data_IF_971846297126
#
_entry.id   IF_971846297126
#
_cell.length_a   1.000
_cell.length_b   1.000
_cell.length_c   1.000
_cell.angle_alpha   90.00
_cell.angle_beta   90.00
_cell.angle_gamma   90.00
#
_symmetry.space_group_name_H-M   'P 1'
#
loop_
_entity.id
_entity.type
_entity.pdbx_description
1 polymer ?
#
# COMPACT_ATOMS: atom_id res chain seq x y z
N UNK A 1 -11.22 -4.77 3.63
CA UNK A 1 -9.60 -4.81 3.60
C UNK A 1 -8.52 -5.66 4.25
N UNK A 2 -7.60 -5.48 3.26
CA UNK A 2 -6.47 -7.13 3.41
C UNK A 2 -6.33 -7.12 4.43
N UNK A 3 -5.81 -8.30 4.63
CA UNK A 3 -5.21 -8.69 6.65
C UNK A 3 -4.07 -8.18 6.92
N UNK A 4 -3.68 -7.74 7.98
CA UNK A 4 -2.72 -7.27 8.78
C UNK A 4 -0.91 -7.73 8.34
N UNK A 5 -1.49 -8.94 7.57
CA UNK A 5 0.09 -9.50 6.98
C UNK A 5 0.03 -9.33 5.71
N UNK A 6 -0.65 -9.11 5.02
CA UNK A 6 -0.43 -8.55 3.69
C UNK A 6 -0.39 -7.08 3.85
N UNK A 7 -0.49 -6.34 4.34
CA UNK A 7 -0.16 -5.05 4.54
C UNK A 7 1.04 -4.25 4.97
N UNK A 8 1.84 -5.93 5.56
CA UNK A 8 3.00 -5.29 6.49
C UNK A 8 4.38 -5.96 5.36
N UNK A 9 4.14 -7.23 5.03
CA UNK A 9 5.13 -7.75 4.17
C UNK A 9 5.99 -6.94 2.92
N UNK A 10 7.16 -6.95 3.16
CA UNK A 10 8.11 -6.36 2.69
C UNK A 10 8.50 -5.13 2.93
N UNK A 11 7.77 -4.56 3.74
CA UNK A 11 8.07 -2.81 4.42
C UNK A 11 8.79 -3.40 5.77
N UNK A 12 10.08 -2.16 5.52
CA UNK A 12 10.70 -1.97 7.23
C UNK A 12 10.38 -1.70 8.51
N UNK A 13 10.44 -2.23 9.42
CA UNK A 13 9.88 -1.79 10.77
C UNK A 13 10.22 0.05 11.47
N UNK A 14 9.78 0.71 11.72
CA UNK A 14 9.79 2.00 12.05
C UNK A 14 10.25 2.10 13.71
N UNK A 15 9.82 0.98 14.61
CA UNK A 15 9.87 0.63 15.30
C UNK A 15 10.32 -0.54 15.88
N UNK A 16 10.55 -0.78 16.96
CA UNK A 16 10.75 -2.36 17.47
C UNK A 16 9.48 -3.28 17.77
N UNK A 17 9.30 -3.74 17.46
CA UNK A 17 7.92 -4.70 17.29
C UNK A 17 8.80 -5.99 18.43
N UNK A 18 8.12 -5.77 19.84
CA UNK A 18 8.40 -6.72 20.96
C UNK A 18 6.47 -7.11 21.05
N UNK A 19 7.43 -8.66 21.65
CA UNK A 19 6.11 -9.50 21.97
C UNK A 19 5.59 -8.81 23.38
N UNK A 20 4.52 -8.82 23.35
CA UNK A 20 3.78 -8.15 24.81
C UNK A 20 4.25 -9.58 25.75
N UNK A 21 3.45 -10.64 25.29
CA UNK A 21 3.53 -11.76 26.61
C UNK A 21 5.28 -12.44 27.02
N UNK A 22 6.22 -12.38 26.35
CA UNK A 22 7.46 -12.46 26.13
C UNK A 22 8.59 -11.61 26.47
N UNK A 23 8.43 -10.44 25.97
CA UNK A 23 9.53 -8.90 26.40
C UNK A 23 10.33 -9.44 25.17
N UNK A 24 10.32 -10.41 24.08
CA UNK A 24 11.12 -10.93 23.27
C UNK A 24 10.88 -9.66 22.11
N UNK A 25 11.98 -9.37 21.46
CA UNK A 25 12.10 -8.86 19.89
C UNK A 25 11.96 -9.73 18.92
N UNK A 26 10.93 -9.15 17.88
CA UNK A 26 9.95 -10.08 16.92
C UNK A 26 11.16 -9.67 15.64
N UNK A 27 11.27 -8.22 15.50
CA UNK A 27 11.56 -7.64 14.36
C UNK A 27 12.37 -6.41 15.20
N UNK A 28 13.44 -6.23 14.48
CA UNK A 28 14.29 -4.99 15.12
C UNK A 28 14.07 -3.43 14.37
N UNK A 29 14.44 -2.47 14.32
CA UNK A 29 14.24 -1.49 13.45
C UNK A 29 14.92 -1.25 12.43
N UNK A 30 14.16 -0.94 11.65
CA UNK A 30 14.70 -0.90 10.13
C UNK A 30 15.63 -2.07 9.89
N UNK A 31 14.23 -3.21 9.83
CA UNK A 31 14.69 -4.61 9.51
C UNK A 31 13.26 -4.53 8.97
N UNK A 32 13.37 -5.58 7.75
CA UNK A 32 12.56 -6.24 6.69
C UNK A 32 11.49 -7.11 7.79
N UNK A 33 10.48 -6.79 7.35
CA UNK A 33 9.26 -7.70 7.79
C UNK A 33 9.25 -8.82 6.74
N UNK A 34 9.53 -9.88 7.25
CA UNK A 34 9.22 -11.20 6.15
C UNK A 34 8.43 -12.01 6.68
N UNK A 35 8.02 -12.83 5.84
CA UNK A 35 6.54 -13.81 5.61
C UNK A 35 7.05 -14.68 7.02
N UNK A 36 7.80 -15.08 7.61
CA UNK A 36 7.86 -15.42 8.63
C UNK A 36 7.91 -14.68 10.39
N UNK A 37 8.74 -13.38 9.65
CA UNK A 37 7.76 -12.60 11.09
C UNK A 37 6.45 -12.03 10.81
N UNK A 38 6.10 -11.74 9.94
CA UNK A 38 4.63 -12.17 10.01
C UNK A 38 3.75 -12.86 10.65
N UNK A 39 3.98 -14.29 10.50
CA UNK A 39 3.09 -15.27 10.93
C UNK A 39 3.55 -15.17 12.55
N UNK A 40 5.01 -14.92 13.11
CA UNK A 40 5.30 -14.24 14.35
C UNK A 40 4.38 -12.85 15.24
N UNK A 41 4.08 -12.08 14.13
CA UNK A 41 3.31 -11.03 14.90
C UNK A 41 2.30 -11.36 14.97
N UNK A 42 1.36 -11.97 14.20
CA UNK A 42 -0.28 -12.50 13.88
C UNK A 42 -0.36 -13.38 15.62
N UNK A 43 0.96 -14.07 15.63
CA UNK A 43 0.88 -15.37 16.76
C UNK A 43 0.46 -14.30 17.97
N UNK A 44 1.33 -12.96 18.01
CA UNK A 44 1.70 -12.67 19.19
C UNK A 44 0.39 -11.92 19.53
N UNK A 45 -0.46 -11.95 18.58
CA UNK A 45 -1.96 -10.97 18.61
C UNK A 45 -1.56 -9.57 18.58
N UNK A 46 -0.59 -9.35 18.11
CA UNK A 46 -0.37 -7.57 17.64
C UNK A 46 -0.89 -7.12 16.63
N UNK A 47 -1.97 -6.06 16.80
CA UNK A 47 -3.07 -5.37 15.89
C UNK A 47 -2.28 -4.29 15.13
N UNK A 48 -1.84 -3.73 15.59
CA UNK A 48 -0.91 -2.24 14.58
C UNK A 48 0.51 -2.42 14.94
N UNK A 49 1.38 -2.33 14.04
CA UNK A 49 2.33 -1.91 13.53
C UNK A 49 2.83 -0.93 13.15
N UNK A 50 4.37 -0.27 13.25
CA UNK A 50 5.04 1.13 12.89
C UNK A 50 5.85 0.55 11.62
N UNK A 51 5.45 0.69 10.62
CA UNK A 51 6.26 0.54 9.55
C UNK A 51 7.03 1.98 8.73
N UNK A 52 8.02 1.78 7.96
CA UNK A 52 8.35 2.99 7.32
C UNK A 52 7.45 2.98 5.90
N UNK A 53 7.26 4.56 5.36
CA UNK A 53 6.68 4.41 3.93
C UNK A 53 7.53 5.41 3.63
N UNK A 54 6.73 5.72 2.29
CA UNK A 54 7.46 6.62 1.53
C UNK A 54 6.50 7.90 1.45
N UNK A 55 5.72 7.80 2.03
CA UNK A 55 4.83 8.84 2.70
C UNK A 55 5.37 9.54 4.02
N UNK A 56 6.05 8.90 4.30
CA UNK A 56 7.15 10.13 5.59
C UNK A 56 8.47 9.93 5.26
N UNK A 57 8.87 9.56 4.27
CA UNK A 57 10.30 10.32 3.65
C UNK A 57 10.36 11.26 3.66
N UNK A 58 11.78 11.69 3.95
CA UNK A 58 12.32 12.96 4.34
C UNK A 58 13.60 13.10 2.93
N UNK A 59 13.35 12.22 1.44
CA UNK A 59 14.48 11.93 0.76
C UNK A 59 14.38 13.67 -0.43
N UNK A 60 15.09 13.98 -0.49
CA UNK A 60 14.93 15.10 -1.48
C UNK A 60 14.41 15.01 -2.78
N UNK A 61 15.18 13.99 -3.39
CA UNK A 61 14.71 13.35 -4.48
C UNK A 61 14.15 12.20 -4.43
N UNK A 62 13.34 11.63 -4.98
CA UNK A 62 12.53 10.02 -4.88
C UNK A 62 12.23 9.64 -3.25
N UNK A 63 12.84 8.56 -3.20
CA UNK A 63 12.04 7.75 -1.80
C UNK A 63 13.44 7.04 -1.86
N UNK A 64 13.66 7.05 -0.36
CA UNK A 64 15.47 6.27 0.00
C UNK A 64 14.88 4.82 -0.07
N UNK A 65 15.81 3.92 0.23
CA UNK A 65 15.77 2.10 0.12
C UNK A 65 14.84 1.87 1.60
N UNK A 66 15.24 2.31 2.97
CA UNK A 66 14.13 1.83 3.97
C UNK A 66 12.94 2.21 3.96
N UNK A 67 12.29 3.56 3.13
CA UNK A 67 11.00 3.83 3.04
C UNK A 67 10.30 3.01 1.89
N UNK A 68 11.03 2.68 1.38
CA UNK A 68 10.28 1.84 -0.52
C UNK A 68 10.09 0.37 0.40
N UNK A 69 11.27 -0.13 0.76
CA UNK A 69 11.47 -2.03 1.16
C UNK A 69 11.71 -2.66 0.06
N UNK A 70 10.86 -4.10 0.46
CA UNK A 70 11.15 -5.02 -0.88
C UNK A 70 10.77 -4.47 -2.33
N UNK A 71 11.21 -4.59 -3.03
CA UNK A 71 11.40 -4.81 -4.80
C UNK A 71 10.04 -6.07 -4.89
N UNK A 72 9.37 -5.77 -4.95
CA UNK A 72 8.16 -7.23 -5.45
C UNK A 72 8.47 -7.90 -6.78
N UNK A 73 9.49 -7.02 -7.63
CA UNK A 73 9.72 -8.19 -8.42
C UNK A 73 11.01 -8.99 -8.43
N UNK A 74 11.52 -9.06 -7.55
CA UNK A 74 12.89 -9.46 -6.38
C UNK A 74 12.89 -9.79 -5.01
N UNK A 75 12.07 -9.97 -4.10
CA UNK A 75 11.63 -10.29 -3.16
C UNK A 75 13.02 -9.78 -2.42
N UNK A 76 13.96 -9.07 -2.73
CA UNK A 76 14.67 -8.21 -2.00
C UNK A 76 14.98 -6.74 -1.55
N UNK A 77 15.33 -6.10 -1.28
CA UNK A 77 15.08 -4.41 -0.73
C UNK A 77 15.56 -3.90 -1.85
N UNK A 78 15.04 -2.57 -2.42
CA UNK A 78 15.00 -2.38 -3.34
C UNK A 78 16.51 -1.54 -3.99
N UNK A 79 17.15 -1.48 -5.02
CA UNK A 79 18.15 -1.36 -5.50
C UNK A 79 17.85 0.52 -5.46
N UNK A 80 19.11 0.82 -5.33
CA UNK A 80 19.62 2.40 -5.66
C UNK A 80 18.90 2.76 -6.86
N UNK A 81 18.35 4.43 -7.02
CA UNK A 81 17.66 4.45 -8.46
C UNK A 81 17.21 3.79 -9.50
N UNK A 82 16.69 2.97 -8.77
CA UNK A 82 15.40 2.13 -9.11
C UNK A 82 14.37 3.11 -9.89
N UNK A 83 13.56 3.15 -10.67
CA UNK A 83 12.60 4.22 -11.45
C UNK A 83 11.00 3.48 -10.52
N UNK A 84 11.16 3.25 -9.23
CA UNK A 84 10.14 3.00 -8.66
C UNK A 84 8.72 3.98 -8.90
N UNK A 85 8.86 5.32 -9.24
CA UNK A 85 7.31 5.81 -9.73
C UNK A 85 6.94 5.25 -11.23
N UNK A 86 7.99 5.62 -12.22
CA UNK A 86 7.33 4.54 -13.59
C UNK A 86 6.62 3.19 -13.16
N UNK A 87 7.60 2.19 -12.55
CA UNK A 87 7.02 0.79 -11.89
C UNK A 87 5.80 1.51 -11.16
N UNK A 88 5.78 2.33 -10.16
CA UNK A 88 4.25 2.39 -9.81
C UNK A 88 3.26 2.60 -10.36
N UNK A 89 3.52 3.89 -12.27
CA UNK A 89 2.20 4.35 -12.58
C UNK A 89 1.87 3.48 -13.79
N UNK A 90 2.67 2.51 -14.12
CA UNK A 90 2.46 1.63 -14.61
C UNK A 90 1.40 0.22 -14.02
N UNK A 91 1.96 -0.10 -12.99
CA UNK A 91 0.90 -0.71 -12.03
C UNK A 91 -0.87 -0.52 -11.63
N UNK A 92 -0.76 1.08 -11.76
CA UNK A 92 -2.32 1.57 -11.74
C UNK A 92 -2.51 1.75 -12.93
N UNK A 93 -1.94 2.30 -14.01
CA UNK A 93 -2.49 2.75 -15.32
C UNK A 93 -2.95 1.23 -16.05
N UNK A 94 -2.20 0.19 -16.44
CA UNK A 94 -2.55 -0.87 -17.10
C UNK A 94 -3.46 -1.18 -16.58
N UNK A 95 -4.06 -1.48 -15.29
CA UNK A 95 -5.62 -1.97 -15.08
C UNK A 95 -6.61 -0.72 -14.98
N UNK A 96 -5.93 0.56 -15.24
CA UNK A 96 -7.42 0.97 -15.79
C UNK A 96 -7.46 0.91 -17.39
N UNK A 97 -6.67 0.81 -18.11
CA UNK A 97 -7.34 0.28 -19.49
C UNK A 97 -8.17 -0.94 -19.69
N UNK A 98 -8.08 -1.93 -19.02
CA UNK A 98 -9.04 -3.19 -18.72
C UNK A 98 -10.44 -2.47 -17.93
N UNK A 99 -10.47 -1.57 -16.82
CA UNK A 99 -11.66 -1.20 -16.73
C UNK A 99 -12.72 -0.42 -17.03
N UNK A 100 -11.86 0.24 -18.35
CA UNK A 100 -12.18 1.16 -19.53
C UNK A 100 -13.03 0.73 -20.29
N UNK A 101 -12.64 -0.93 -20.73
CA UNK A 101 -12.79 -1.52 -21.85
C UNK A 101 -14.09 -2.17 -21.36
N UNK A 102 -14.37 -2.89 -19.66
CA UNK A 102 -15.32 -3.44 -19.09
C UNK A 102 -16.67 -2.20 -19.02
N UNK A 103 -16.27 -1.11 -19.07
CA UNK A 103 -17.24 -0.39 -19.14
C UNK A 103 -18.60 -0.06 -20.56
N UNK A 104 -17.46 -0.51 -21.20
CA UNK A 104 -18.67 -0.83 -22.84
C UNK A 104 -19.60 -1.90 -23.50
N UNK A 105 -18.86 -2.86 -22.27
CA UNK A 105 -19.54 -4.22 -22.57
C UNK A 105 -20.65 -4.46 -21.23
N UNK A 106 -20.68 -3.66 -20.75
CA UNK A 106 -21.37 -3.69 -19.11
C UNK A 106 -22.95 -2.74 -19.36
N UNK A 107 -22.06 -1.71 -20.15
CA UNK A 107 -22.66 -0.22 -20.08
C UNK A 107 -24.35 0.09 -20.73
N UNK A 108 -25.16 -1.55 -20.55
CA UNK A 108 -26.83 -1.26 -20.68
C UNK A 108 -27.87 -1.95 -19.47
N UNK A 109 -26.62 -2.00 -18.23
CA UNK A 109 -27.25 -2.11 -17.26
C UNK A 109 -27.69 -0.81 -16.68
N UNK A 110 -28.72 -0.20 -16.73
CA UNK A 110 -29.25 0.77 -15.33
C UNK A 110 -29.20 0.74 -14.43
N UNK A 111 -28.56 0.87 -13.43
CA UNK A 111 -28.64 1.11 -12.38
C UNK A 111 -27.72 0.41 -10.73
N UNK A 112 -26.70 -0.05 -12.09
CA UNK A 112 -24.83 0.19 -11.45
C UNK A 112 -24.14 1.45 -10.93
N UNK A 113 -24.31 1.87 -10.24
CA UNK A 113 -23.56 3.40 -10.07
C UNK A 113 -22.14 3.19 -10.83
N UNK A 114 -22.18 3.40 -12.21
CA UNK A 114 -20.39 3.42 -12.95
C UNK A 114 -19.49 4.50 -12.31
N UNK A 115 -19.73 5.25 -11.19
CA UNK A 115 -18.66 6.24 -10.12
C UNK A 115 -17.63 5.17 -9.30
N UNK A 116 -17.90 4.34 -9.81
CA UNK A 116 -17.00 2.90 -8.80
C UNK A 116 -16.06 2.76 -9.96
N UNK A 117 -15.51 2.73 -10.93
CA UNK A 117 -14.50 2.63 -11.83
C UNK A 117 -13.48 3.67 -12.22
N UNK A 118 -12.62 3.50 -13.33
CA UNK A 118 -12.44 4.86 -13.77
C UNK A 118 -12.92 5.95 -13.06
N UNK A 119 -13.72 6.10 -13.52
CA UNK A 119 -13.82 7.74 -13.39
C UNK A 119 -14.04 8.18 -11.90
N UNK A 120 -13.97 7.28 -10.72
CA UNK A 120 -13.71 7.17 -8.75
C UNK A 120 -11.67 7.70 -9.08
N UNK A 121 -10.86 6.61 -9.75
CA UNK A 121 -9.59 6.50 -10.04
C UNK A 121 -9.22 8.23 -10.40
N UNK A 122 -9.72 8.73 -11.40
CA UNK A 122 -9.72 10.08 -12.01
C UNK A 122 -9.71 11.00 -10.75
N UNK A 123 -11.01 11.22 -10.50
CA UNK A 123 -11.75 12.20 -9.14
C UNK A 123 -11.10 11.87 -8.30
N UNK A 124 -10.36 10.98 -7.50
CA UNK A 124 -9.14 10.85 -6.73
C UNK A 124 -7.93 11.91 -7.16
N UNK A 125 -7.14 10.98 -7.76
CA UNK A 125 -6.01 11.47 -8.61
C UNK A 125 -6.15 13.16 -8.60
N UNK A 126 -6.79 13.38 -9.23
CA UNK A 126 -7.49 14.85 -9.68
C UNK A 126 -8.06 15.81 -8.43
N UNK A 127 -7.73 14.97 -7.30
CA UNK A 127 -8.73 15.76 -6.23
C UNK A 127 -10.17 16.70 -6.62
N UNK A 128 -10.98 16.42 -7.59
CA UNK A 128 -12.25 16.53 -7.38
C UNK A 128 -13.06 16.43 -6.36
N UNK A 129 -14.22 17.28 -6.49
CA UNK A 129 -15.48 17.42 -5.50
C UNK A 129 -16.10 15.98 -5.67
N UNK A 130 -16.20 15.02 -4.78
CA UNK A 130 -17.46 13.86 -5.07
C UNK A 130 -18.49 14.08 -5.57
N UNK A 131 -19.37 13.36 -6.53
CA UNK A 131 -20.56 13.81 -6.51
C UNK A 131 -21.61 13.02 -5.93
N UNK A 132 -21.11 12.47 -4.49
CA UNK A 132 -21.47 12.07 -2.95
C UNK A 132 -20.90 12.01 -2.44
N UNK A 133 -20.49 13.53 -1.63
CA UNK A 133 -20.01 14.08 -1.25
C UNK A 133 -20.71 13.60 0.84
N UNK A 134 -19.82 13.15 1.62
CA UNK A 134 -20.19 12.61 3.16
C UNK A 134 -20.11 14.03 3.92
N UNK A 135 -20.78 14.29 5.01
CA UNK A 135 -20.71 15.14 5.93
C UNK A 135 -19.46 14.71 6.76
N UNK A 136 -18.68 15.29 6.63
CA UNK A 136 -17.45 14.62 8.08
C UNK A 136 -17.83 15.50 9.48
N UNK A 137 -17.68 15.53 10.76
CA UNK A 137 -17.54 16.53 11.58
C UNK A 137 -16.26 17.16 11.88
N UNK A 138 -16.82 18.44 12.22
CA UNK A 138 -15.77 19.24 12.41
C UNK A 138 -15.45 18.72 13.51
#
# INVERSE_FOLDING_TARGET
MPSLGERIIGYLAASQIVDSATGKVIVDRDEEIDEERVKRIIKAGINQVYVRSPLSCRSRFGVCQCCYGRDLARGRLVNPRTAVGIIAAQSIGEPGTQLTLRTFHTGGVVGTDITSGLPRVEELFEARIPKASAIISE
#
